data_IF_133236508104
#
_entry.id   IF_133236508104
#
_cell.length_a   1.000
_cell.length_b   1.000
_cell.length_c   1.000
_cell.angle_alpha   90.00
_cell.angle_beta   90.00
_cell.angle_gamma   90.00
#
_symmetry.space_group_name_H-M   'P 1'
#
loop_
_entity.id
_entity.type
_entity.pdbx_description
1 polymer ?
#
# COMPACT_ATOMS: atom_id res chain seq x y z
N UNK A 1 57.71 -22.42 -27.83
CA UNK A 1 56.09 -22.50 -28.46
C UNK A 1 55.45 -23.25 -27.44
N UNK A 2 54.16 -22.61 -26.73
CA UNK A 2 52.55 -22.09 -27.04
C UNK A 2 52.39 -21.24 -26.63
N UNK A 3 51.85 -20.19 -27.28
CA UNK A 3 50.99 -19.41 -26.57
C UNK A 3 49.50 -19.76 -26.74
N UNK A 4 48.81 -19.90 -25.93
CA UNK A 4 47.14 -19.84 -25.66
C UNK A 4 46.69 -19.10 -25.09
N UNK A 5 45.90 -17.83 -25.78
CA UNK A 5 45.24 -16.76 -24.87
C UNK A 5 43.62 -17.18 -24.15
N UNK A 6 43.39 -16.58 -22.74
CA UNK A 6 42.27 -17.20 -22.27
C UNK A 6 41.28 -16.52 -23.21
N UNK A 7 40.17 -17.26 -23.72
CA UNK A 7 39.12 -16.43 -24.56
C UNK A 7 37.77 -15.67 -23.42
N UNK A 8 37.68 -15.21 -23.33
CA UNK A 8 36.48 -13.96 -22.45
C UNK A 8 34.95 -15.13 -22.83
N UNK A 9 34.19 -15.99 -21.71
CA UNK A 9 33.18 -15.61 -22.31
C UNK A 9 32.11 -14.64 -22.68
N UNK A 10 31.29 -14.42 -23.81
CA UNK A 10 30.55 -13.37 -24.29
C UNK A 10 29.39 -13.43 -23.77
N UNK A 11 28.65 -13.09 -23.14
CA UNK A 11 27.39 -12.56 -21.97
C UNK A 11 26.55 -12.99 -23.40
N UNK A 12 24.80 -13.91 -23.46
CA UNK A 12 24.27 -13.80 -24.19
C UNK A 12 23.37 -12.47 -23.86
N UNK A 13 23.24 -12.30 -25.13
CA UNK A 13 22.54 -11.22 -25.93
C UNK A 13 20.49 -11.42 -25.47
N UNK A 14 19.80 -10.13 -25.18
CA UNK A 14 19.18 -10.32 -24.53
C UNK A 14 18.43 -10.26 -25.77
N UNK A 15 16.85 -10.46 -25.94
CA UNK A 15 15.86 -10.40 -27.00
C UNK A 15 15.29 -8.87 -27.33
N UNK A 16 15.22 -8.29 -28.34
CA UNK A 16 14.57 -7.12 -28.52
C UNK A 16 12.97 -7.50 -28.44
N UNK A 17 12.12 -6.74 -27.67
CA UNK A 17 10.84 -6.93 -28.20
C UNK A 17 10.00 -6.42 -29.35
N UNK A 18 9.79 -6.69 -29.96
CA UNK A 18 9.45 -7.08 -31.26
C UNK A 18 7.80 -6.67 -30.71
N UNK A 19 7.31 -5.33 -30.61
CA UNK A 19 5.60 -4.61 -29.71
C UNK A 19 5.18 -3.99 -30.89
N UNK A 20 4.32 -4.65 -31.32
CA UNK A 20 3.15 -3.96 -32.44
C UNK A 20 2.86 -2.88 -31.66
N UNK A 21 2.63 -1.69 -32.14
CA UNK A 21 2.33 -0.26 -31.38
C UNK A 21 0.28 -0.42 -31.80
N UNK A 22 -0.26 -0.25 -30.36
CA UNK A 22 -1.59 0.48 -30.62
C UNK A 22 -1.63 1.93 -30.72
N UNK A 23 -2.28 2.63 -31.35
CA UNK A 23 -2.68 3.89 -31.51
C UNK A 23 -3.92 3.88 -30.89
N UNK A 24 -3.22 4.85 -29.09
CA UNK A 24 -4.27 5.55 -28.57
C UNK A 24 -4.30 7.14 -28.31
N UNK A 25 -4.86 7.89 -28.73
CA UNK A 25 -3.81 9.25 -28.63
C UNK A 25 -3.96 9.42 -26.89
N UNK A 26 -3.34 10.83 -26.89
CA UNK A 26 -3.07 11.08 -25.33
C UNK A 26 -3.32 12.71 -26.22
N UNK A 27 -4.41 13.24 -25.25
CA UNK A 27 -4.75 14.66 -25.00
C UNK A 27 -3.48 15.26 -24.64
N UNK A 28 -3.24 16.56 -25.42
CA UNK A 28 -2.12 17.55 -24.52
C UNK A 28 -2.83 17.98 -22.57
N UNK A 29 -1.98 17.95 -22.27
CA UNK A 29 -1.31 18.51 -20.85
C UNK A 29 -1.49 19.67 -21.12
N UNK A 30 -2.66 20.96 -20.72
CA UNK A 30 -2.26 21.79 -20.57
C UNK A 30 -2.10 22.14 -18.90
N UNK A 31 -1.04 22.70 -18.23
CA UNK A 31 -0.89 23.31 -16.86
C UNK A 31 -1.68 24.64 -17.24
N UNK A 32 -3.18 24.34 -16.07
CA UNK A 32 -3.33 25.85 -15.98
C UNK A 32 -2.90 25.95 -14.51
N UNK A 33 -2.08 27.30 -13.88
CA UNK A 33 -2.08 27.79 -12.94
C UNK A 33 -3.16 27.51 -12.03
N UNK A 34 -3.52 27.85 -10.71
CA UNK A 34 -4.87 28.06 -10.51
C UNK A 34 -5.06 29.72 -10.08
N UNK A 35 -5.99 29.87 -11.26
CA UNK A 35 -7.02 31.63 -11.26
C UNK A 35 -7.62 31.32 -9.99
N UNK A 36 -7.68 31.83 -8.68
CA UNK A 36 -8.77 31.94 -7.59
C UNK A 36 -9.64 33.05 -8.52
N UNK A 37 -10.70 32.32 -9.16
CA UNK A 37 -12.42 33.07 -8.96
C UNK A 37 -12.71 33.21 -7.84
N UNK A 38 -12.15 34.39 -7.30
CA UNK A 38 -12.56 35.54 -6.53
C UNK A 38 -13.99 35.68 -6.95
N UNK A 39 -15.71 35.98 -6.30
CA UNK A 39 -16.49 36.20 -6.54
C UNK A 39 -16.67 37.33 -8.01
N UNK A 40 -17.18 36.37 -8.72
CA UNK A 40 -17.90 37.09 -9.79
C UNK A 40 -19.45 36.81 -9.21
N UNK A 41 -19.94 38.06 -8.79
CA UNK A 41 -21.73 38.67 -8.79
C UNK A 41 -22.34 38.64 -10.60
N UNK A 42 -22.45 37.76 -10.92
CA UNK A 42 -23.10 38.15 -11.98
C UNK A 42 -23.72 39.43 -11.78
N UNK A 43 -23.10 40.63 -12.31
CA UNK A 43 -24.06 41.72 -12.31
C UNK A 43 -25.18 41.72 -13.71
N UNK A 44 -26.39 41.19 -13.58
CA UNK A 44 -27.13 41.34 -14.51
C UNK A 44 -26.89 43.26 -15.41
N UNK A 45 -26.10 43.15 -16.44
CA UNK A 45 -26.10 43.86 -17.35
C UNK A 45 -27.37 44.33 -18.23
N UNK A 46 -28.46 44.77 -18.08
CA UNK A 46 -29.58 45.03 -18.11
C UNK A 46 -29.40 45.82 -19.59
N UNK A 47 -29.23 45.81 -20.53
CA UNK A 47 -29.24 46.82 -21.64
C UNK A 47 -30.66 46.99 -21.83
N UNK A 48 -31.04 48.50 -21.31
CA UNK A 48 -31.92 49.14 -21.52
C UNK A 48 -32.04 50.17 -23.15
N UNK A 49 -30.85 49.90 -23.51
CA UNK A 49 -30.39 50.85 -24.68
C UNK A 49 -31.87 50.17 -25.90
N UNK A 50 -32.48 49.73 -25.68
CA UNK A 50 -33.80 49.53 -26.56
C UNK A 50 -35.32 50.05 -26.02
N UNK A 51 -34.98 50.46 -24.41
CA UNK A 51 -36.32 51.76 -24.06
C UNK A 51 -35.37 52.76 -24.31
N UNK A 52 -35.44 53.09 -25.67
CA UNK A 52 -35.59 54.55 -26.20
C UNK A 52 -36.27 54.50 -27.28
N UNK A 53 -37.20 54.45 -27.17
CA UNK A 53 -38.52 54.48 -28.06
C UNK A 53 -39.58 55.42 -27.75
N UNK A 54 -38.52 56.99 -27.69
CA UNK A 54 -39.52 58.08 -28.64
C UNK A 54 -40.49 58.62 -27.10
N UNK A 55 -40.05 58.99 -25.89
CA UNK A 55 -41.01 59.30 -25.00
C UNK A 55 -41.37 61.08 -25.71
N UNK A 56 -42.30 61.08 -26.58
CA UNK A 56 -42.69 62.65 -27.29
C UNK A 56 -43.31 62.80 -25.85
N UNK A 57 -42.58 63.42 -25.48
CA UNK A 57 -43.78 64.85 -24.08
C UNK A 57 -44.01 65.59 -25.15
N UNK A 58 -45.63 65.10 -25.80
CA UNK A 58 -46.89 66.00 -25.91
C UNK A 58 -46.96 66.43 -24.82
N UNK A 59 -47.05 67.83 -24.34
CA UNK A 59 -47.63 68.53 -23.33
C UNK A 59 -49.34 68.33 -23.45
N UNK A 60 -49.98 67.23 -23.77
CA UNK A 60 -51.48 67.27 -23.66
C UNK A 60 -51.78 67.61 -22.18
N UNK A 61 -52.97 69.06 -21.77
CA UNK A 61 -53.27 68.87 -20.55
C UNK A 61 -53.79 67.92 -20.12
N UNK A 62 -53.70 67.65 -19.08
CA UNK A 62 -54.05 66.44 -18.25
C UNK A 62 -55.84 66.23 -18.28
N UNK A 63 -56.55 65.49 -18.95
CA UNK A 63 -57.57 65.31 -18.57
C UNK A 63 -57.48 64.70 -16.89
N UNK A 64 -58.64 65.52 -16.28
CA UNK A 64 -59.16 65.01 -15.27
C UNK A 64 -59.11 63.96 -15.01
N UNK A 65 -58.21 62.72 -14.67
CA UNK A 65 -58.47 61.26 -14.55
C UNK A 65 -59.28 61.44 -13.56
N UNK A 66 -60.32 60.86 -13.12
CA UNK A 66 -61.24 59.65 -12.14
C UNK A 66 -59.67 58.93 -11.07
N UNK A 67 -59.90 59.10 -10.08
CA UNK A 67 -59.00 58.40 -9.23
C UNK A 67 -59.48 56.78 -8.75
N UNK A 68 -60.43 56.79 -9.19
CA UNK A 68 -60.83 55.39 -9.01
C UNK A 68 -60.22 54.57 -10.52
N UNK A 69 -59.52 55.35 -11.48
CA UNK A 69 -59.23 54.57 -12.86
C UNK A 69 -57.71 54.40 -12.24
N UNK A 70 -57.12 55.32 -11.97
CA UNK A 70 -55.72 55.25 -11.56
C UNK A 70 -55.27 54.29 -10.58
N UNK A 71 -56.22 54.23 -9.74
CA UNK A 71 -55.95 53.04 -8.32
C UNK A 71 -56.14 51.89 -8.97
N UNK A 72 -57.31 51.75 -9.85
CA UNK A 72 -57.67 50.24 -10.53
C UNK A 72 -56.06 49.92 -11.60
N UNK A 73 -55.42 50.66 -12.14
CA UNK A 73 -54.44 50.95 -12.87
C UNK A 73 -52.89 50.06 -11.75
N UNK A 74 -52.95 51.13 -11.11
CA UNK A 74 -52.12 50.65 -9.67
C UNK A 74 -52.16 49.38 -9.21
N UNK A 75 -53.28 48.78 -8.84
CA UNK A 75 -53.99 47.42 -8.43
C UNK A 75 -53.60 46.76 -9.22
N UNK A 76 -53.91 46.98 -10.62
CA UNK A 76 -53.42 46.01 -12.04
C UNK A 76 -52.50 45.46 -11.69
N UNK A 77 -51.07 46.66 -11.96
CA UNK A 77 -49.87 46.24 -12.08
C UNK A 77 -49.32 45.70 -10.45
N UNK A 78 -49.57 46.27 -9.57
CA UNK A 78 -49.24 45.77 -8.45
C UNK A 78 -49.59 44.54 -8.39
N UNK A 79 -50.98 44.13 -8.94
CA UNK A 79 -51.31 42.76 -9.12
C UNK A 79 -50.00 41.83 -9.84
N UNK A 80 -49.94 42.09 -11.02
CA UNK A 80 -49.12 41.74 -11.75
C UNK A 80 -47.55 41.52 -11.24
N UNK A 81 -46.78 42.66 -10.71
CA UNK A 81 -45.64 42.32 -10.76
C UNK A 81 -45.35 41.26 -9.22
N UNK A 82 -47.29 41.08 -8.18
CA UNK A 82 -46.78 40.13 -7.39
C UNK A 82 -47.29 38.63 -8.05
N UNK A 83 -47.48 38.35 -8.21
CA UNK A 83 -48.06 37.37 -9.56
C UNK A 83 -46.42 36.75 -9.93
N UNK A 84 -46.06 37.90 -10.97
CA UNK A 84 -44.38 37.51 -11.60
C UNK A 84 -43.34 37.27 -10.54
N UNK A 85 -43.35 37.51 -9.53
CA UNK A 85 -42.78 37.42 -8.24
C UNK A 85 -43.05 36.28 -8.01
N UNK A 86 -44.00 36.20 -7.65
CA UNK A 86 -44.52 34.40 -6.79
C UNK A 86 -43.95 33.86 -7.26
N UNK A 87 -44.39 33.35 -9.58
CA UNK A 87 -44.05 32.91 -10.04
C UNK A 87 -42.10 32.26 -10.23
N UNK A 88 -41.73 33.83 -9.59
CA UNK A 88 -39.82 33.15 -9.94
C UNK A 88 -39.92 32.87 -8.87
N UNK A 89 -40.04 33.16 -7.47
CA UNK A 89 -39.91 32.92 -6.16
C UNK A 89 -40.09 31.03 -6.31
N UNK A 90 -41.11 30.80 -6.67
CA UNK A 90 -41.83 29.32 -7.09
C UNK A 90 -40.23 28.70 -7.98
N UNK A 91 -40.35 28.99 -9.54
CA UNK A 91 -39.46 28.48 -10.17
C UNK A 91 -37.82 28.11 -9.14
N UNK A 92 -37.15 28.97 -8.96
CA UNK A 92 -36.54 29.68 -8.07
C UNK A 92 -35.78 28.18 -6.84
N UNK A 93 -37.24 28.28 -6.38
CA UNK A 93 -37.82 27.43 -4.79
C UNK A 93 -37.56 25.34 -5.35
N UNK A 94 -38.32 25.30 -6.89
CA UNK A 94 -37.91 24.46 -7.21
C UNK A 94 -36.76 24.09 -7.75
N UNK A 95 -36.13 25.22 -8.37
CA UNK A 95 -34.82 24.65 -9.27
C UNK A 95 -33.80 24.30 -7.85
N UNK A 96 -33.84 25.35 -6.80
CA UNK A 96 -33.21 24.97 -5.63
C UNK A 96 -33.03 23.47 -5.06
N UNK A 97 -34.35 23.13 -4.85
CA UNK A 97 -34.61 22.22 -4.17
C UNK A 97 -34.34 20.61 -5.61
N UNK A 98 -34.32 20.55 -6.05
CA UNK A 98 -33.77 19.77 -7.11
C UNK A 98 -32.21 19.81 -7.20
N UNK A 99 -31.51 20.72 -7.22
CA UNK A 99 -30.24 21.50 -7.64
C UNK A 99 -29.73 20.58 -5.72
N UNK A 100 -30.36 20.60 -4.57
CA UNK A 100 -29.85 20.21 -3.16
C UNK A 100 -30.13 18.71 -3.30
N UNK A 101 -31.52 18.09 -3.90
CA UNK A 101 -31.67 16.54 -3.99
C UNK A 101 -30.63 16.04 -5.27
N UNK A 102 -30.10 16.30 -6.06
CA UNK A 102 -28.99 15.79 -7.04
C UNK A 102 -27.77 16.10 -6.11
N UNK A 103 -27.34 17.21 -5.96
CA UNK A 103 -25.89 16.82 -4.88
C UNK A 103 -26.11 16.00 -3.57
N UNK A 104 -27.19 15.85 -2.72
CA UNK A 104 -27.37 14.71 -1.81
C UNK A 104 -27.01 13.00 -2.39
N UNK A 105 -27.63 13.12 -3.55
CA UNK A 105 -27.45 12.29 -4.10
C UNK A 105 -26.11 11.37 -5.14
N UNK A 106 -25.56 12.51 -5.32
CA UNK A 106 -23.83 12.23 -5.86
C UNK A 106 -23.50 12.52 -4.81
N UNK A 107 -23.04 12.87 -3.41
CA UNK A 107 -22.78 12.87 -2.22
C UNK A 107 -22.79 11.50 -1.49
N UNK A 108 -23.87 10.53 -1.46
CA UNK A 108 -24.16 9.16 -1.35
C UNK A 108 -23.84 8.31 -2.01
N UNK A 109 -23.87 8.37 -3.53
CA UNK A 109 -22.93 7.74 -4.51
C UNK A 109 -21.33 7.92 -4.34
N UNK A 110 -20.98 8.76 -4.39
CA UNK A 110 -19.82 9.02 -3.84
C UNK A 110 -19.01 8.44 -2.40
N UNK A 111 -19.25 8.35 -1.64
CA UNK A 111 -19.74 7.36 0.02
C UNK A 111 -19.23 6.22 -0.71
N UNK A 112 -20.41 5.76 -1.29
CA UNK A 112 -20.31 4.26 -1.48
C UNK A 112 -19.99 3.81 -2.53
N UNK A 113 -19.10 4.31 -3.21
CA UNK A 113 -17.86 4.39 -4.40
C UNK A 113 -16.56 4.22 -3.97
N UNK A 114 -16.24 5.04 -2.70
CA UNK A 114 -15.30 5.39 -1.57
C UNK A 114 -15.60 3.91 -0.99
N UNK A 115 -16.19 3.27 -0.10
CA UNK A 115 -16.11 2.34 0.77
C UNK A 115 -15.89 1.14 -0.26
N UNK A 116 -16.67 0.90 -1.68
CA UNK A 116 -15.76 -0.30 -2.07
C UNK A 116 -14.81 -0.44 -2.13
N UNK A 117 -13.95 0.93 -2.94
CA UNK A 117 -12.85 1.13 -3.41
C UNK A 117 -11.91 0.41 -2.25
N UNK A 118 -12.13 1.04 -1.08
CA UNK A 118 -11.55 0.55 0.47
C UNK A 118 -11.40 -0.84 0.63
N UNK A 119 -12.58 -1.54 0.47
CA UNK A 119 -13.00 -2.80 0.79
C UNK A 119 -12.61 -3.79 -0.78
N UNK A 120 -12.17 -3.12 -1.88
CA UNK A 120 -11.15 -3.77 -2.43
C UNK A 120 -10.06 -3.86 -2.10
N UNK A 121 -9.27 -2.71 -1.87
CA UNK A 121 -8.15 -2.75 -1.67
C UNK A 121 -8.26 -3.71 -0.51
N UNK A 122 -8.75 -3.72 0.72
CA UNK A 122 -7.97 -4.49 1.48
C UNK A 122 -8.42 -6.37 1.09
N UNK A 123 -8.92 -6.83 0.36
CA UNK A 123 -9.47 -7.77 -0.04
C UNK A 123 -7.92 -8.33 -1.05
N UNK A 124 -7.32 -6.92 -1.87
CA UNK A 124 -6.74 -7.00 -3.05
C UNK A 124 -5.21 -7.24 -2.37
N UNK A 125 -5.05 -6.91 -0.81
CA UNK A 125 -3.82 -6.64 -0.30
C UNK A 125 -4.07 -8.25 0.70
N UNK A 126 -4.88 -8.44 1.08
CA UNK A 126 -5.29 -10.15 1.98
C UNK A 126 -4.72 -11.18 0.87
N UNK A 127 -5.36 -11.07 -0.56
CA UNK A 127 -4.96 -12.13 -1.65
C UNK A 127 -3.66 -12.05 -2.11
N UNK A 128 -2.96 -11.06 -1.93
CA UNK A 128 -1.34 -10.71 -2.24
C UNK A 128 -0.98 -11.52 -0.73
N UNK A 129 -0.78 -10.94 -0.41
CA UNK A 129 -0.07 -11.90 1.38
C UNK A 129 -0.08 -13.07 1.33
N UNK A 130 -1.39 -13.70 0.99
CA UNK A 130 -2.12 -15.08 0.88
C UNK A 130 -0.75 -15.59 -0.31
N UNK A 131 -0.97 -15.01 -1.52
CA UNK A 131 -0.33 -15.48 -2.88
C UNK A 131 1.21 -15.28 -2.44
N UNK A 132 1.89 -14.37 -1.98
CA UNK A 132 3.28 -14.48 -1.41
C UNK A 132 3.93 -15.82 -0.07
N UNK A 133 2.89 -15.98 0.61
CA UNK A 133 2.85 -17.47 1.81
C UNK A 133 2.97 -18.14 1.00
N UNK A 134 1.90 -18.70 0.10
CA UNK A 134 1.93 -19.86 -0.61
C UNK A 134 3.14 -19.91 -1.50
N UNK A 135 4.09 -19.04 -2.39
CA UNK A 135 5.18 -19.23 -3.01
C UNK A 135 6.48 -19.26 -2.00
N UNK A 136 6.29 -18.97 -1.16
CA UNK A 136 7.42 -18.99 0.13
C UNK A 136 7.05 -20.52 -0.01
N UNK A 137 5.94 -21.23 0.55
CA UNK A 137 5.85 -22.06 1.09
C UNK A 137 5.87 -23.38 0.14
N UNK A 138 5.96 -23.21 -1.17
CA UNK A 138 6.35 -23.96 -2.38
C UNK A 138 7.81 -23.91 -2.30
N UNK A 139 8.22 -23.00 -2.01
CA UNK A 139 10.08 -22.98 -2.20
C UNK A 139 10.46 -23.78 -1.12
N UNK A 140 9.89 -23.71 0.19
CA UNK A 140 10.25 -24.59 1.03
C UNK A 140 10.04 -26.11 0.92
N UNK A 141 8.99 -26.08 0.35
CA UNK A 141 8.70 -27.63 0.24
C UNK A 141 9.97 -28.27 -0.99
N UNK A 142 10.08 -27.22 -2.13
CA UNK A 142 10.79 -27.91 -2.80
C UNK A 142 12.70 -27.90 -2.22
N UNK A 143 12.94 -27.06 -1.37
CA UNK A 143 14.41 -27.24 -0.48
C UNK A 143 14.02 -28.18 0.22
N UNK A 144 13.15 -28.96 1.48
CA UNK A 144 12.67 -29.63 1.81
C UNK A 144 12.86 -31.24 1.39
N UNK A 145 12.37 -31.20 0.15
CA UNK A 145 11.92 -32.37 -0.42
C UNK A 145 13.42 -33.46 -0.84
N UNK A 146 14.31 -33.14 -1.57
CA UNK A 146 15.83 -33.76 -1.42
C UNK A 146 16.29 -34.18 0.14
N UNK A 147 16.15 -33.02 1.02
CA UNK A 147 16.22 -33.65 2.60
C UNK A 147 15.60 -34.82 3.08
N UNK A 148 14.33 -34.66 2.37
CA UNK A 148 13.25 -35.70 3.34
C UNK A 148 13.17 -37.18 2.38
N UNK A 149 14.14 -36.98 1.43
CA UNK A 149 14.36 -38.08 0.50
C UNK A 149 15.77 -38.84 1.37
N UNK A 150 16.56 -37.98 1.14
CA UNK A 150 17.82 -38.41 1.54
C UNK A 150 17.94 -39.09 2.80
N UNK A 151 16.91 -38.74 3.92
CA UNK A 151 16.27 -39.01 5.11
C UNK A 151 15.74 -40.25 5.16
N UNK A 152 14.96 -40.88 4.34
CA UNK A 152 14.36 -41.84 3.77
C UNK A 152 15.27 -43.16 3.46
N UNK A 153 16.09 -42.49 2.61
CA UNK A 153 17.79 -43.58 1.81
C UNK A 153 18.23 -43.53 2.67
N UNK A 154 18.58 -42.92 3.56
CA UNK A 154 19.49 -43.46 5.01
C UNK A 154 18.77 -44.19 6.17
N UNK A 155 17.68 -44.02 6.12
CA UNK A 155 16.97 -44.97 7.40
C UNK A 155 16.95 -46.17 6.44
N UNK A 156 16.92 -46.50 5.20
CA UNK A 156 16.77 -47.81 4.66
C UNK A 156 18.40 -48.69 4.79
N UNK A 157 19.44 -47.69 4.27
CA UNK A 157 20.81 -47.89 4.18
C UNK A 157 21.45 -48.38 5.73
N UNK A 158 20.67 -47.82 6.82
CA UNK A 158 21.09 -47.73 8.17
C UNK A 158 20.05 -49.61 8.67
N UNK A 159 19.02 -49.39 8.09
CA UNK A 159 18.19 -50.78 8.85
C UNK A 159 19.30 -51.74 8.22
N UNK A 160 19.39 -51.89 6.68
CA UNK A 160 20.67 -52.72 5.97
C UNK A 160 21.42 -52.89 6.66
N UNK A 161 22.43 -51.80 7.06
CA UNK A 161 23.51 -52.00 7.69
C UNK A 161 23.77 -53.43 9.00
N UNK A 162 22.44 -52.29 9.64
CA UNK A 162 22.40 -53.52 11.15
C UNK A 162 22.19 -54.94 11.09
N UNK A 163 21.24 -54.61 9.89
CA UNK A 163 21.01 -56.06 9.23
C UNK A 163 22.37 -57.16 9.14
N UNK A 164 23.05 -56.31 8.31
CA UNK A 164 24.12 -57.00 7.95
C UNK A 164 25.09 -57.75 9.33
N UNK A 165 25.27 -56.73 9.71
CA UNK A 165 26.13 -56.84 11.35
C UNK A 165 25.36 -57.60 12.26
N UNK A 166 24.27 -57.66 12.09
CA UNK A 166 23.36 -58.39 13.06
C UNK A 166 23.99 -59.75 12.43
N UNK A 167 24.17 -60.39 11.16
CA UNK A 167 23.81 -61.29 10.61
C UNK A 167 25.20 -61.70 10.69
N UNK A 168 26.35 -61.17 10.58
CA UNK A 168 27.88 -61.18 10.71
C UNK A 168 28.15 -61.65 12.37
N UNK A 169 27.28 -60.69 13.51
CA UNK A 169 27.61 -61.02 14.57
C UNK A 169 27.10 -63.03 15.03
N UNK A 170 26.03 -63.55 14.16
CA UNK A 170 25.45 -64.67 14.41
C UNK A 170 26.25 -65.63 13.53
N UNK A 171 26.74 -65.37 12.41
CA UNK A 171 28.14 -65.92 11.46
C UNK A 171 29.49 -66.09 11.76
N UNK A 172 29.66 -65.47 12.80
CA UNK A 172 31.27 -65.19 13.29
C UNK A 172 30.58 -66.37 15.25
N UNK A 173 31.64 -67.27 14.91
CA UNK A 173 31.65 -68.08 16.17
C UNK A 173 31.93 -67.47 17.33
N UNK A 174 31.29 -67.45 18.57
CA UNK A 174 31.82 -66.90 19.61
C UNK A 174 32.86 -67.81 20.11
N UNK A 175 33.36 -68.63 19.26
CA UNK A 175 34.36 -69.18 19.70
C UNK A 175 35.74 -68.53 19.39
N UNK A 176 36.40 -68.05 20.42
CA UNK A 176 38.13 -67.46 20.78
C UNK A 176 38.63 -67.94 19.53
N UNK A 177 38.95 -66.44 18.62
CA UNK A 177 40.10 -66.59 17.69
C UNK A 177 41.31 -67.26 17.46
N UNK A 178 41.39 -68.34 16.92
CA UNK A 178 42.65 -69.09 17.26
C UNK A 178 43.73 -67.79 15.94
N UNK A 179 44.14 -66.90 16.55
CA UNK A 179 45.12 -66.46 15.63
C UNK A 179 46.17 -67.00 15.05
N UNK A 180 46.28 -67.88 13.70
CA UNK A 180 47.09 -68.70 13.17
C UNK A 180 48.19 -67.28 12.91
N UNK A 181 49.04 -67.84 13.74
CA UNK A 181 50.62 -66.86 13.37
C UNK A 181 50.88 -66.03 14.65
N UNK A 182 52.16 -64.87 14.60
CA UNK A 182 52.26 -64.50 16.11
C UNK A 182 51.39 -63.29 16.13
N UNK A 183 50.68 -63.70 17.63
CA UNK A 183 49.69 -62.51 17.37
C UNK A 183 50.34 -61.21 18.20
N UNK A 184 51.57 -60.93 18.37
CA UNK A 184 52.08 -59.61 18.70
C UNK A 184 52.23 -58.98 17.09
N UNK A 185 52.56 -59.76 16.04
CA UNK A 185 53.27 -58.66 14.75
C UNK A 185 51.58 -58.57 14.39
N UNK A 186 50.30 -59.13 14.55
CA UNK A 186 49.13 -58.35 14.00
C UNK A 186 48.85 -57.33 14.82
N UNK A 187 48.81 -57.56 16.32
CA UNK A 187 48.78 -56.33 17.46
C UNK A 187 49.69 -55.04 16.81
N UNK A 188 50.95 -55.01 16.56
CA UNK A 188 51.95 -54.27 16.15
C UNK A 188 51.40 -53.70 14.89
N UNK A 189 51.07 -54.25 13.71
CA UNK A 189 50.22 -54.06 12.41
C UNK A 189 49.11 -53.14 12.97
N UNK A 190 48.39 -53.34 13.54
CA UNK A 190 46.94 -52.80 14.79
C UNK A 190 47.25 -51.49 14.73
N UNK A 191 48.36 -51.50 15.94
CA UNK A 191 48.46 -50.22 16.49
C UNK A 191 49.37 -49.44 15.42
N UNK A 192 50.17 -49.46 14.53
CA UNK A 192 50.65 -49.07 13.32
C UNK A 192 49.69 -48.50 12.59
N UNK A 193 48.79 -49.22 12.07
CA UNK A 193 46.96 -48.02 11.24
C UNK A 193 46.25 -47.42 12.07
N UNK A 194 46.25 -47.87 13.30
CA UNK A 194 45.31 -47.09 14.20
C UNK A 194 46.29 -45.50 14.42
N UNK A 195 47.79 -45.47 14.82
CA UNK A 195 48.42 -43.96 14.66
C UNK A 195 48.15 -43.27 13.52
N UNK A 196 48.51 -44.52 12.18
CA UNK A 196 48.56 -43.50 11.30
C UNK A 196 46.85 -42.95 11.13
N UNK A 197 45.79 -43.38 11.50
CA UNK A 197 44.46 -43.09 11.47
C UNK A 197 44.27 -41.81 12.26
N UNK A 198 45.08 -42.18 13.40
CA UNK A 198 45.35 -41.00 14.27
C UNK A 198 45.62 -39.44 14.02
N UNK A 199 46.73 -39.86 13.21
CA UNK A 199 47.66 -38.87 12.38
C UNK A 199 46.42 -38.32 11.51
N UNK A 200 45.96 -38.80 10.76
CA UNK A 200 44.88 -38.46 9.83
C UNK A 200 43.58 -37.50 10.29
N UNK A 201 43.10 -37.81 11.39
CA UNK A 201 42.47 -37.13 12.29
C UNK A 201 42.51 -35.84 12.38
N UNK A 202 44.00 -35.54 13.02
CA UNK A 202 44.66 -34.57 13.92
C UNK A 202 45.03 -33.52 12.64
N UNK A 203 45.36 -34.00 11.30
CA UNK A 203 45.68 -33.01 10.19
C UNK A 203 43.89 -32.65 9.74
N UNK A 204 43.34 -33.27 9.87
CA UNK A 204 41.63 -33.14 9.78
C UNK A 204 40.97 -32.53 11.10
N UNK A 205 41.53 -31.92 11.96
CA UNK A 205 40.59 -31.28 13.05
C UNK A 205 41.54 -29.88 13.41
N UNK A 206 43.09 -29.65 12.57
CA UNK A 206 44.28 -28.67 12.51
C UNK A 206 44.15 -28.04 11.57
N UNK A 207 43.25 -28.31 10.24
CA UNK A 207 42.52 -27.55 9.37
C UNK A 207 41.04 -27.12 9.90
N UNK A 208 41.47 -25.65 10.74
CA UNK A 208 40.88 -24.68 10.34
C UNK A 208 40.40 -24.37 12.01
N UNK A 209 40.00 -24.49 12.62
CA UNK A 209 39.64 -24.31 13.85
C UNK A 209 39.89 -22.37 14.45
N UNK A 210 40.99 -21.89 13.04
CA UNK A 210 40.53 -19.89 13.25
C UNK A 210 39.96 -19.50 12.18
N UNK A 211 39.50 -20.01 11.36
CA UNK A 211 38.66 -19.59 10.44
C UNK A 211 37.19 -19.79 11.00
N UNK A 212 36.96 -21.03 11.32
CA UNK A 212 35.18 -21.45 11.86
C UNK A 212 35.14 -20.52 13.14
N UNK A 213 36.55 -20.23 13.91
CA UNK A 213 35.99 -19.37 15.52
C UNK A 213 35.58 -17.79 14.55
N UNK A 214 36.80 -17.14 13.80
CA UNK A 214 36.65 -16.07 13.07
C UNK A 214 35.37 -15.86 12.57
N UNK A 215 34.75 -16.80 11.69
CA UNK A 215 33.34 -16.77 11.39
C UNK A 215 32.42 -17.05 12.01
N UNK A 216 32.07 -17.82 13.21
CA UNK A 216 31.61 -17.69 14.24
C UNK A 216 31.44 -16.18 14.96
N UNK A 217 32.78 -15.76 15.20
CA UNK A 217 32.25 -14.42 15.72
C UNK A 217 31.85 -13.41 15.26
N UNK A 218 32.31 -13.33 13.68
CA UNK A 218 31.29 -12.51 12.81
C UNK A 218 30.06 -12.80 12.63
N UNK A 219 29.30 -14.08 12.79
CA UNK A 219 27.75 -14.42 12.62
C UNK A 219 27.57 -13.79 14.12
N UNK A 220 28.44 -13.75 15.48
CA UNK A 220 27.40 -13.32 16.49
C UNK A 220 27.48 -11.44 16.15
N UNK A 221 28.69 -10.68 15.69
CA UNK A 221 28.33 -9.56 15.61
C UNK A 221 27.31 -9.51 14.63
N UNK A 222 27.37 -9.85 13.57
CA UNK A 222 26.11 -10.03 12.72
C UNK A 222 24.28 -9.84 13.40
N UNK A 223 24.36 -10.93 14.54
CA UNK A 223 23.18 -11.28 15.06
C UNK A 223 23.02 -10.06 15.95
N UNK A 224 23.93 -9.69 16.62
CA UNK A 224 23.82 -8.14 17.71
C UNK A 224 23.78 -7.36 16.71
N UNK A 225 24.13 -6.78 15.77
CA UNK A 225 23.57 -5.57 15.44
C UNK A 225 22.63 -5.70 14.38
N UNK A 226 21.99 -7.17 14.15
CA UNK A 226 20.57 -6.89 13.26
C UNK A 226 19.67 -6.73 14.36
N UNK A 227 19.67 -7.52 15.66
CA UNK A 227 19.00 -7.30 16.98
C UNK A 227 18.98 -5.82 17.37
N UNK A 228 20.24 -4.96 17.23
CA UNK A 228 20.04 -3.31 17.58
C UNK A 228 19.09 -2.41 16.70
N UNK A 229 19.47 -3.15 15.39
CA UNK A 229 18.47 -2.14 14.12
C UNK A 229 17.31 -2.01 14.65
N UNK A 230 16.52 -3.90 14.71
CA UNK A 230 15.48 -4.23 15.03
C UNK A 230 14.99 -3.46 15.87
N UNK A 231 15.40 -3.19 17.14
CA UNK A 231 14.73 -2.78 17.86
C UNK A 231 14.79 -1.11 17.70
N UNK A 232 15.60 -0.54 16.78
CA UNK A 232 15.85 1.07 16.80
C UNK A 232 14.70 1.06 15.73
N UNK A 233 14.08 0.44 14.88
CA UNK A 233 13.16 0.53 13.93
C UNK A 233 11.93 0.34 14.61
N UNK A 234 11.88 -0.74 15.35
CA UNK A 234 10.27 -0.64 15.99
C UNK A 234 10.42 0.45 17.02
N UNK A 235 10.98 1.46 17.48
CA UNK A 235 11.13 2.61 18.63
C UNK A 235 11.01 3.82 17.29
N UNK A 236 11.41 3.66 16.51
CA UNK A 236 11.14 4.90 15.52
C UNK A 236 9.65 4.95 14.74
N UNK A 237 9.23 3.63 14.83
CA UNK A 237 7.79 3.39 14.52
C UNK A 237 6.94 4.26 15.21
N UNK A 238 7.35 3.34 16.45
CA UNK A 238 6.30 3.83 17.64
C UNK A 238 6.05 5.34 17.72
N UNK A 239 7.68 6.39 17.41
CA UNK A 239 7.61 7.55 17.75
C UNK A 239 6.76 8.28 16.50
N UNK A 240 6.56 7.61 15.17
CA UNK A 240 6.32 8.20 14.27
C UNK A 240 4.79 8.19 14.33
N UNK A 241 4.54 6.88 15.12
CA UNK A 241 2.62 6.94 14.90
C UNK A 241 2.16 7.94 16.11
N UNK A 242 2.80 7.97 16.92
CA UNK A 242 2.96 9.30 17.79
C UNK A 242 2.90 10.52 17.63
N UNK A 243 3.54 10.74 16.65
CA UNK A 243 3.60 12.07 16.06
C UNK A 243 2.85 11.86 14.58
N UNK A 244 2.09 11.01 13.95
CA UNK A 244 1.42 10.88 13.15
C UNK A 244 0.28 11.39 13.60
N UNK A 245 -0.25 11.02 14.98
CA UNK A 245 -1.79 11.29 16.00
C UNK A 245 -1.88 12.45 16.02
N UNK A 246 -0.72 13.04 16.80
CA UNK A 246 -0.64 14.36 17.22
C UNK A 246 -0.53 15.35 16.11
N UNK A 247 -0.15 15.35 14.39
CA UNK A 247 -0.72 16.02 13.49
C UNK A 247 -2.25 15.33 13.09
N UNK A 248 -2.30 14.62 13.28
CA UNK A 248 -4.02 14.31 13.01
C UNK A 248 -5.12 14.92 14.21
N UNK A 249 -4.38 15.25 15.13
CA UNK A 249 -5.35 15.81 16.07
C UNK A 249 -4.76 17.32 16.09
N UNK A 250 -4.07 17.78 15.75
CA UNK A 250 -3.56 19.25 15.43
C UNK A 250 -4.39 19.89 14.28
N UNK A 251 -4.47 19.38 13.03
CA UNK A 251 -4.99 19.20 12.18
C UNK A 251 -6.69 19.16 12.35
N UNK A 252 -7.48 18.76 13.36
CA UNK A 252 -8.87 18.44 13.11
C UNK A 252 -9.02 19.82 14.01
N UNK A 253 -8.35 20.10 15.00
CA UNK A 253 -8.12 21.32 15.89
C UNK A 253 -7.92 22.77 15.41
N UNK A 254 -7.24 22.70 14.13
CA UNK A 254 -7.32 23.88 13.41
C UNK A 254 -8.68 23.70 12.51
N UNK A 255 -9.21 22.68 12.23
CA UNK A 255 -10.13 22.95 11.88
C UNK A 255 -11.25 23.16 12.13
N UNK A 256 -11.50 23.03 13.43
CA UNK A 256 -12.50 22.84 14.05
C UNK A 256 -12.50 24.66 14.30
N UNK A 257 -10.81 25.27 14.59
CA UNK A 257 -11.02 26.71 14.99
C UNK A 257 -11.33 27.36 13.48
N UNK A 258 -11.02 26.97 12.71
CA UNK A 258 -11.78 27.55 11.31
C UNK A 258 -13.09 27.70 11.64
N UNK A 259 -13.68 26.61 11.43
CA UNK A 259 -14.76 26.63 11.37
C UNK A 259 -16.03 27.22 12.62
N UNK A 260 -15.46 27.44 13.46
CA UNK A 260 -15.86 27.74 14.75
C UNK A 260 -15.82 30.16 14.50
N UNK A 261 -14.95 30.01 13.62
CA UNK A 261 -14.24 31.96 13.61
C UNK A 261 -15.29 32.05 12.36
N UNK A 262 -15.72 31.10 11.48
CA UNK A 262 -16.47 31.34 10.41
C UNK A 262 -17.93 31.61 10.95
N UNK A 263 -18.32 30.86 11.63
CA UNK A 263 -19.70 30.48 12.26
C UNK A 263 -20.23 31.88 13.70
N UNK A 264 -18.80 32.17 13.94
CA UNK A 264 -18.97 33.23 14.97
C UNK A 264 -19.43 33.18 16.31
N UNK A 265 -19.01 34.21 17.33
CA UNK A 265 -19.28 33.69 18.37
C UNK A 265 -20.68 33.40 19.12
N UNK A 266 -21.29 34.31 18.87
CA UNK A 266 -22.99 34.06 19.47
C UNK A 266 -23.13 32.25 19.22
N UNK A 267 -23.07 31.90 17.78
CA UNK A 267 -23.86 30.91 17.17
C UNK A 267 -22.90 29.30 17.82
N UNK A 268 -21.54 29.64 17.86
CA UNK A 268 -20.80 28.71 18.66
C UNK A 268 -21.21 28.61 19.98
N UNK A 269 -21.49 29.45 20.93
CA UNK A 269 -21.68 29.54 22.46
C UNK A 269 -23.15 28.78 22.45
N UNK A 270 -24.15 29.33 21.14
CA UNK A 270 -25.37 28.42 21.19
C UNK A 270 -25.12 26.54 20.90
N UNK A 271 -24.68 26.38 20.47
CA UNK A 271 -24.30 24.68 19.47
C UNK A 271 -23.82 23.87 20.90
N UNK A 272 -22.61 25.17 21.69
CA UNK A 272 -21.55 23.95 22.40
C UNK A 272 -21.60 24.50 23.84
N UNK A 273 -22.50 25.73 24.35
CA UNK A 273 -22.79 25.48 25.61
C UNK A 273 -24.65 25.02 25.79
N UNK A 274 -24.87 24.30 26.31
CA UNK A 274 -26.15 23.85 26.42
C UNK A 274 -26.98 24.67 27.56
N UNK A 275 -28.00 25.76 27.70
CA UNK A 275 -28.32 26.31 28.58
C UNK A 275 -28.97 25.09 29.57
N UNK A 276 -28.52 25.47 30.95
CA UNK A 276 -28.96 24.94 32.04
C UNK A 276 -29.93 24.77 32.04
#
# INVERSE_FOLDING_TARGET
MTNESFAVPLKPSSPKPSGVKPRVGTPPRRSMAPQATYGHCFQPNFDISVIKEKTIMENAAEPERNPETEKCIIEMQTFLLAYLTAEMESNTAKLKAEAEARILQEMDEEEALYNEVQEKKRQYLVMEKDRLANELLDLQIAALTPVAETAKQFTKNYKSFASAVDTTRHELPVKNFYIDGDRKRVLDKAEACLKVSEKLLEECTEGDQKDTSTSLECLRDMKTTSKDISQQLSGTFSELLEVSSLVCRHTINVHQATEEEQLGPARTLELYCPKE
#
